data_IF_270547537346
#
_entry.id   IF_270547537346
#
_cell.length_a   1.000
_cell.length_b   1.000
_cell.length_c   1.000
_cell.angle_alpha   90.00
_cell.angle_beta   90.00
_cell.angle_gamma   90.00
#
_symmetry.space_group_name_H-M   'P 1'
#
loop_
_entity.id
_entity.type
_entity.pdbx_description
1 polymer ?
#
# COMPACT_ATOMS: atom_id res chain seq x y z
N UNK A 1 -3.19 17.52 -7.86
CA UNK A 1 -1.94 17.89 -8.78
C UNK A 1 -1.79 16.06 -8.99
N UNK A 2 -1.22 15.92 -10.08
CA UNK A 2 -1.21 14.94 -10.00
C UNK A 2 -0.03 14.14 -9.60
N UNK A 3 0.00 12.61 -9.43
CA UNK A 3 1.20 11.70 -8.70
C UNK A 3 2.61 11.98 -9.47
N UNK A 4 2.50 12.08 -10.10
CA UNK A 4 3.74 12.78 -10.73
C UNK A 4 4.25 13.77 -10.56
N UNK A 5 4.07 15.40 -9.94
CA UNK A 5 4.31 16.22 -9.48
C UNK A 5 4.11 16.24 -8.13
N UNK A 6 3.70 14.91 -7.81
CA UNK A 6 3.88 14.87 -5.94
C UNK A 6 5.33 14.27 -5.77
N UNK A 7 6.00 13.04 -6.60
CA UNK A 7 7.05 12.62 -6.29
C UNK A 7 7.97 13.84 -6.80
N UNK A 8 7.71 14.34 -7.98
CA UNK A 8 8.60 15.39 -8.14
C UNK A 8 8.90 16.81 -6.85
N UNK A 9 7.85 17.21 -6.07
CA UNK A 9 7.92 17.57 -4.78
C UNK A 9 8.60 17.03 -3.77
N UNK A 10 8.38 15.81 -3.47
CA UNK A 10 8.98 15.03 -2.44
C UNK A 10 10.68 15.50 -2.72
N UNK A 11 10.96 14.56 -4.14
CA UNK A 11 12.35 14.63 -4.63
C UNK A 11 12.90 16.07 -4.56
N UNK A 12 12.57 17.00 -4.63
CA UNK A 12 12.85 18.65 -5.65
C UNK A 12 13.26 19.55 -4.08
N UNK A 13 13.45 18.81 -3.09
CA UNK A 13 14.00 19.61 -1.89
C UNK A 13 15.51 18.93 -1.55
N UNK A 14 16.07 18.99 -2.27
CA UNK A 14 17.66 18.59 -2.66
C UNK A 14 18.31 18.45 -1.33
N UNK A 15 18.38 17.46 -1.31
CA UNK A 15 19.83 16.59 -0.27
C UNK A 15 20.96 16.53 -1.22
N UNK A 16 22.40 17.09 -0.87
CA UNK A 16 23.78 16.63 -1.52
C UNK A 16 23.39 15.48 -2.04
N UNK A 17 24.23 15.20 -2.39
CA UNK A 17 24.67 13.73 -3.40
C UNK A 17 24.98 12.59 -2.70
N UNK A 18 24.52 11.54 -2.13
CA UNK A 18 25.05 10.57 -1.28
C UNK A 18 26.51 10.08 -1.96
N UNK A 19 27.58 9.96 -1.21
CA UNK A 19 28.67 9.43 -1.27
C UNK A 19 28.24 7.97 -1.73
N UNK A 20 29.63 7.91 -2.68
CA UNK A 20 29.51 6.69 -3.86
C UNK A 20 29.13 4.93 -2.95
N UNK A 21 28.31 4.71 -3.45
CA UNK A 21 27.61 3.37 -2.91
C UNK A 21 28.78 2.14 -3.32
N UNK A 22 28.89 1.03 -3.45
CA UNK A 22 29.64 0.43 -2.93
C UNK A 22 29.01 -1.02 -4.09
N UNK A 23 30.06 -1.10 -5.35
CA UNK A 23 29.78 -2.17 -6.39
C UNK A 23 28.89 -3.72 -6.12
N UNK A 24 27.76 -3.91 -5.87
CA UNK A 24 27.31 -5.10 -6.18
C UNK A 24 27.57 -6.10 -7.10
N UNK A 25 27.56 -7.35 -7.21
CA UNK A 25 28.31 -8.57 -7.72
C UNK A 25 26.99 -9.10 -8.15
N UNK A 26 27.06 -8.89 -9.44
CA UNK A 26 25.94 -9.67 -10.43
C UNK A 26 25.77 -11.44 -10.51
N UNK A 27 25.32 -11.84 -10.09
CA UNK A 27 26.11 -13.57 -10.93
C UNK A 27 24.68 -13.97 -11.49
N UNK A 28 25.54 -14.81 -12.64
CA UNK A 28 24.40 -15.18 -13.86
C UNK A 28 23.72 -16.52 -13.68
N UNK A 29 22.35 -16.84 -13.89
CA UNK A 29 21.61 -18.38 -14.23
C UNK A 29 21.24 -19.04 -13.59
N UNK A 30 20.47 -19.01 -13.36
CA UNK A 30 19.41 -20.24 -13.10
C UNK A 30 17.90 -20.30 -13.75
N UNK A 31 17.21 -21.53 -13.62
CA UNK A 31 16.57 -21.73 -15.30
C UNK A 31 14.89 -21.22 -15.75
N UNK A 32 14.22 -22.13 -15.85
CA UNK A 32 12.98 -21.49 -16.20
C UNK A 32 11.90 -20.75 -15.15
N UNK A 33 11.99 -19.96 -14.82
CA UNK A 33 11.68 -19.03 -13.46
C UNK A 33 10.27 -18.41 -14.02
N UNK A 34 8.85 -18.44 -13.31
CA UNK A 34 8.02 -17.27 -13.64
C UNK A 34 8.44 -15.52 -13.86
N UNK A 35 7.90 -15.32 -14.96
CA UNK A 35 8.94 -14.31 -15.30
C UNK A 35 8.49 -13.35 -14.36
N UNK A 36 7.32 -13.16 -13.66
CA UNK A 36 6.91 -12.45 -12.30
C UNK A 36 7.39 -12.28 -11.29
N UNK A 37 7.57 -13.50 -10.89
CA UNK A 37 8.60 -13.77 -9.72
C UNK A 37 9.81 -12.99 -9.47
N UNK A 38 10.46 -13.35 -11.11
CA UNK A 38 11.89 -12.50 -11.30
C UNK A 38 11.76 -11.32 -10.82
N UNK A 39 10.61 -10.43 -11.68
CA UNK A 39 10.54 -9.12 -11.80
C UNK A 39 10.27 -9.27 -10.24
N UNK A 40 9.23 -9.20 -9.20
CA UNK A 40 9.07 -9.28 -8.02
C UNK A 40 10.58 -9.12 -7.08
N UNK A 41 10.85 -10.04 -7.25
CA UNK A 41 12.11 -10.16 -6.32
C UNK A 41 13.30 -9.37 -6.86
N UNK A 42 13.37 -8.80 -8.30
CA UNK A 42 14.30 -7.02 -8.40
C UNK A 42 13.91 -5.99 -8.33
N UNK A 43 12.47 -5.98 -8.07
CA UNK A 43 12.05 -5.34 -7.98
C UNK A 43 12.18 -4.69 -6.54
N UNK A 44 11.41 -5.36 -5.57
CA UNK A 44 12.10 -5.20 -3.89
C UNK A 44 13.25 -4.71 -3.87
N UNK A 45 14.52 -5.27 -4.69
CA UNK A 45 15.58 -5.34 -4.18
C UNK A 45 16.01 -3.72 -4.24
N UNK A 46 15.42 -3.18 -5.01
CA UNK A 46 15.78 -1.80 -6.05
C UNK A 46 14.99 -1.25 -4.50
N UNK A 47 13.53 -1.19 -4.49
CA UNK A 47 13.04 -0.26 -3.62
C UNK A 47 13.78 -0.47 -2.21
N UNK A 48 14.42 -1.27 -1.73
CA UNK A 48 15.08 -1.72 -0.47
C UNK A 48 16.00 -1.03 -0.30
N UNK A 49 16.55 -0.74 -1.29
CA UNK A 49 18.04 0.76 -1.28
C UNK A 49 17.46 2.19 -1.54
N UNK A 50 16.19 2.36 -1.96
CA UNK A 50 15.13 3.39 -2.46
C UNK A 50 15.13 3.68 -0.37
N UNK A 51 14.64 3.07 0.06
CA UNK A 51 14.12 2.79 1.50
C UNK A 51 14.61 3.52 2.64
N UNK A 52 16.37 3.29 2.54
CA UNK A 52 17.03 3.65 3.25
C UNK A 52 17.20 5.35 3.33
N UNK A 53 16.77 5.95 1.99
CA UNK A 53 17.22 7.31 2.00
C UNK A 53 15.88 8.17 2.30
N UNK A 54 14.29 7.15 2.06
CA UNK A 54 13.61 7.83 2.53
C UNK A 54 13.42 7.47 4.59
N UNK A 55 14.01 6.55 4.96
CA UNK A 55 14.43 6.79 6.45
C UNK A 55 14.83 7.51 7.30
N UNK A 56 16.23 7.56 6.03
CA UNK A 56 17.13 8.96 6.76
C UNK A 56 16.54 10.08 6.83
N UNK A 57 15.56 10.48 6.08
CA UNK A 57 14.79 11.85 5.79
C UNK A 57 13.82 12.00 6.42
N UNK A 58 13.40 11.06 6.93
CA UNK A 58 11.67 11.49 7.31
C UNK A 58 11.74 10.64 8.88
N UNK A 59 12.50 9.53 9.43
CA UNK A 59 12.78 8.96 10.46
C UNK A 59 12.49 7.56 10.18
N UNK A 60 12.42 6.45 11.38
CA UNK A 60 12.40 5.34 11.43
C UNK A 60 10.95 5.17 11.60
N UNK A 61 10.01 6.07 12.08
CA UNK A 61 8.45 5.53 12.25
C UNK A 61 8.16 5.78 11.22
N UNK A 62 7.66 4.72 10.74
CA UNK A 62 6.70 4.98 9.19
C UNK A 62 4.92 5.44 9.35
N UNK A 63 4.85 5.01 10.36
CA UNK A 63 3.21 5.34 11.12
C UNK A 63 3.42 7.26 11.15
N UNK A 64 4.12 7.63 11.48
CA UNK A 64 4.41 9.05 12.42
C UNK A 64 4.91 9.55 10.93
N UNK A 65 5.25 9.20 9.91
CA UNK A 65 5.45 9.89 8.15
C UNK A 65 4.10 9.62 8.09
N UNK A 66 3.79 8.60 7.67
CA UNK A 66 1.85 8.46 6.63
C UNK A 66 0.95 9.01 7.06
N UNK A 67 0.87 8.75 8.47
CA UNK A 67 -0.14 10.28 8.88
C UNK A 67 -0.09 11.34 9.47
N UNK A 68 0.91 12.17 8.85
CA UNK A 68 0.95 13.60 8.94
C UNK A 68 0.09 14.07 8.19
N UNK A 69 -0.81 15.28 8.74
CA UNK A 69 -1.42 16.20 7.82
C UNK A 69 -1.32 16.68 6.40
N UNK A 70 0.10 16.79 6.10
CA UNK A 70 0.56 17.14 5.26
C UNK A 70 0.88 16.06 3.97
N UNK A 71 1.19 14.78 4.54
CA UNK A 71 1.11 13.65 3.49
C UNK A 71 0.09 13.70 3.08
N UNK A 72 -0.92 13.27 3.96
CA UNK A 72 -2.60 13.05 3.68
C UNK A 72 -3.47 13.99 2.82
N UNK A 73 -3.12 15.45 3.21
CA UNK A 73 -3.45 16.41 2.26
C UNK A 73 -3.25 16.56 0.94
N UNK A 74 -1.69 15.68 0.54
CA UNK A 74 -1.10 15.60 -0.74
C UNK A 74 -1.69 14.66 -2.16
N UNK A 75 -2.73 13.70 -1.74
CA UNK A 75 -2.73 12.58 -2.66
C UNK A 75 -4.16 12.62 -2.58
N UNK A 76 -5.34 11.86 -3.59
CA UNK A 76 -6.75 12.58 -3.92
C UNK A 76 -7.54 11.89 -4.59
N UNK A 77 -8.62 11.02 -4.09
CA UNK A 77 -9.96 10.75 -4.89
C UNK A 77 -9.92 9.32 -6.16
N UNK A 78 -10.96 8.17 -5.59
CA UNK A 78 -12.06 7.74 -4.86
C UNK A 78 -11.59 6.27 -4.76
N UNK A 79 -12.77 5.95 -3.20
CA UNK A 79 -12.24 4.64 -2.97
C UNK A 79 -12.11 3.31 -2.68
N UNK A 80 -11.52 2.45 -1.96
CA UNK A 80 -11.48 1.02 -1.55
C UNK A 80 -10.43 0.55 -0.23
N UNK A 81 -11.04 0.24 0.49
CA UNK A 81 -10.30 -0.80 1.66
C UNK A 81 -10.27 0.83 2.66
N UNK A 82 -10.15 0.27 4.03
CA UNK A 82 -10.06 1.49 5.05
C UNK A 82 -8.70 1.82 5.49
N UNK A 83 -8.38 3.50 5.17
CA UNK A 83 -6.93 4.07 5.46
C UNK A 83 -6.59 5.02 4.48
N UNK A 84 -5.82 5.98 4.01
CA UNK A 84 -5.71 6.21 3.71
C UNK A 84 -5.20 6.30 1.85
N UNK A 85 -4.64 4.77 1.47
CA UNK A 85 -4.14 4.84 0.21
C UNK A 85 -5.64 3.90 -0.69
N UNK A 86 -5.89 4.17 -1.50
CA UNK A 86 -6.94 2.95 -2.39
C UNK A 86 -6.70 2.98 -3.89
N UNK A 87 -7.68 2.59 -4.53
CA UNK A 87 -7.48 2.76 -6.06
C UNK A 87 -9.14 2.80 -6.00
N UNK A 88 -9.12 3.52 -7.41
CA UNK A 88 -10.94 3.70 -7.98
C UNK A 88 -11.32 3.05 -9.08
N UNK A 89 -11.34 4.15 -10.20
CA UNK A 89 -11.75 2.63 -11.52
C UNK A 89 -10.33 2.12 -12.51
N UNK A 90 -9.80 1.82 -12.36
CA UNK A 90 -8.33 1.53 -12.83
C UNK A 90 -8.39 0.87 -14.30
N UNK A 91 -7.83 0.29 -15.01
CA UNK A 91 -7.74 -0.56 -16.46
C UNK A 91 -6.19 -1.36 -15.96
N UNK A 92 -7.25 -2.79 -16.48
CA UNK A 92 -6.45 -3.54 -16.01
C UNK A 92 -5.36 -4.43 -16.09
N UNK A 93 -4.61 -3.18 -16.81
CA UNK A 93 -3.03 -4.07 -17.23
C UNK A 93 -1.85 -5.02 -16.17
N UNK A 94 -2.96 -5.13 -15.01
CA UNK A 94 -2.12 -5.88 -13.83
C UNK A 94 -1.21 -4.96 -13.59
N UNK A 95 -0.30 -4.41 -13.78
CA UNK A 95 1.13 -3.78 -13.13
C UNK A 95 1.17 -3.83 -11.49
N UNK A 96 -0.13 -3.31 -11.22
CA UNK A 96 -0.17 -2.83 -9.63
C UNK A 96 0.19 -4.40 -8.90
N UNK A 97 -0.51 -5.25 -8.52
CA UNK A 97 -0.12 -6.86 -8.56
C UNK A 97 1.06 -6.97 -8.23
N UNK A 98 1.86 -6.59 -9.17
CA UNK A 98 3.15 -6.85 -9.63
C UNK A 98 4.20 -5.77 -8.91
N UNK A 99 4.29 -4.56 -8.95
CA UNK A 99 4.58 -3.41 -7.90
C UNK A 99 4.63 -3.41 -6.76
N UNK A 100 3.03 -3.79 -6.20
CA UNK A 100 2.77 -3.80 -4.69
C UNK A 100 2.07 -5.04 -4.44
N UNK A 101 2.95 -6.49 -4.92
CA UNK A 101 2.34 -7.85 -4.18
C UNK A 101 2.02 -7.93 -2.71
N UNK A 102 2.45 -7.15 -1.65
CA UNK A 102 1.74 -7.27 -0.58
C UNK A 102 0.69 -6.24 -0.09
N UNK A 103 -0.19 -5.44 -0.99
CA UNK A 103 -0.87 -4.35 -0.88
C UNK A 103 -2.33 -4.22 -2.03
N UNK A 104 -1.71 -4.56 -3.55
CA UNK A 104 -2.87 -4.48 -4.36
C UNK A 104 -2.72 -6.06 -4.28
N UNK A 105 -4.48 -6.02 -4.91
CA UNK A 105 -4.86 -7.60 -5.89
C UNK A 105 -6.15 -6.53 -6.56
N UNK A 106 -7.05 -7.58 -7.26
CA UNK A 106 -7.80 -7.35 -8.60
C UNK A 106 -8.98 -7.92 -7.87
N UNK A 107 -10.32 -7.32 -8.39
CA UNK A 107 -11.35 -8.10 -8.40
C UNK A 107 -12.08 -8.65 -9.69
N UNK A 108 -13.03 -8.95 -9.75
CA UNK A 108 -13.41 -10.01 -10.65
C UNK A 108 -13.92 -9.14 -11.91
N UNK A 109 -13.73 -7.83 -11.87
CA UNK A 109 -14.01 -7.02 -13.51
C UNK A 109 -12.30 -7.26 -13.59
N UNK A 110 -11.39 -7.27 -13.08
CA UNK A 110 -9.84 -7.42 -13.01
C UNK A 110 -9.22 -5.74 -12.58
N UNK A 111 -10.45 -5.10 -11.90
CA UNK A 111 -9.99 -3.79 -11.41
C UNK A 111 -9.15 -4.10 -10.31
N UNK A 112 -8.26 -3.41 -10.06
CA UNK A 112 -6.80 -2.75 -9.09
C UNK A 112 -7.47 -2.36 -7.82
N UNK A 113 -6.83 -3.13 -6.50
CA UNK A 113 -7.13 -2.57 -5.30
C UNK A 113 -6.24 -2.70 -4.07
N UNK A 114 -6.05 -1.56 -3.76
CA UNK A 114 -5.32 -1.84 -2.46
C UNK A 114 -6.15 -2.59 -1.07
N UNK A 115 -5.94 -3.99 -0.55
CA UNK A 115 -6.52 -4.79 -0.46
C UNK A 115 -5.59 -4.39 1.53
N UNK A 116 -4.66 -3.84 1.64
CA UNK A 116 -4.25 -3.40 2.95
C UNK A 116 -3.21 -2.15 2.63
N UNK A 117 -3.26 -1.53 3.76
CA UNK A 117 -2.56 -0.14 3.63
C UNK A 117 -0.84 -0.39 4.01
N UNK A 118 -0.24 -0.17 3.51
CA UNK A 118 1.17 -0.36 3.30
C UNK A 118 1.64 0.13 5.20
N UNK A 119 2.70 -0.89 5.08
CA UNK A 119 2.66 -1.02 6.84
C UNK A 119 4.29 -0.47 7.00
N UNK A 120 5.48 -0.20 6.22
CA UNK A 120 6.83 0.21 6.26
C UNK A 120 7.00 0.91 5.15
N UNK A 121 7.92 1.66 4.68
CA UNK A 121 8.62 2.29 3.62
C UNK A 121 9.12 1.70 2.36
N UNK A 122 8.92 0.20 2.45
CA UNK A 122 8.83 -0.43 1.41
C UNK A 122 7.52 -0.73 0.71
N UNK A 123 6.98 -1.36 1.51
CA UNK A 123 5.24 -1.46 0.93
C UNK A 123 4.67 -0.28 0.50
N UNK A 124 5.18 1.25 1.13
CA UNK A 124 4.73 2.50 0.57
C UNK A 124 5.86 2.63 -0.93
N UNK A 125 6.41 2.62 -0.99
CA UNK A 125 7.53 2.94 -2.24
C UNK A 125 6.59 1.64 -3.28
N UNK A 126 7.17 0.72 -3.38
CA UNK A 126 5.57 -0.76 -3.84
C UNK A 126 4.84 0.21 -4.29
N UNK A 127 3.45 0.44 -3.81
CA UNK A 127 2.42 1.15 -3.88
C UNK A 127 2.42 2.55 -4.39
N UNK A 128 3.25 3.48 -4.10
CA UNK A 128 4.05 4.76 -5.29
C UNK A 128 4.46 4.29 -6.73
N UNK A 129 5.05 3.03 -6.71
CA UNK A 129 5.13 2.51 -8.01
C UNK A 129 4.09 2.12 -8.62
N UNK A 130 3.26 0.93 -8.19
CA UNK A 130 1.86 0.55 -8.68
C UNK A 130 1.19 1.68 -8.82
N UNK A 131 1.40 3.08 -8.68
CA UNK A 131 0.64 4.16 -8.58
C UNK A 131 1.09 4.78 -10.21
N UNK A 132 2.65 5.00 -10.05
CA UNK A 132 3.14 5.57 -11.27
C UNK A 132 3.26 4.94 -12.78
N UNK A 133 3.30 3.56 -12.70
CA UNK A 133 2.55 2.37 -14.16
C UNK A 133 1.31 2.60 -14.83
N UNK A 134 0.41 2.96 -13.42
CA UNK A 134 -1.01 2.96 -13.52
C UNK A 134 -1.46 3.76 -14.93
N UNK A 135 -2.48 3.78 -15.66
CA UNK A 135 -2.54 4.47 -17.02
C UNK A 135 -3.68 5.32 -16.93
N UNK A 136 -4.58 4.78 -16.31
CA UNK A 136 -5.95 6.04 -15.92
C UNK A 136 -5.54 6.71 -14.61
N UNK A 137 -4.68 6.65 -13.78
CA UNK A 137 -4.71 8.05 -12.65
C UNK A 137 -5.54 7.52 -11.90
N UNK A 138 -5.57 6.12 -11.50
CA UNK A 138 -6.55 5.86 -10.76
C UNK A 138 -6.63 5.62 -8.75
N UNK A 139 -4.87 5.21 -8.58
CA UNK A 139 -4.68 5.43 -7.15
C UNK A 139 -4.50 6.30 -6.73
N UNK A 140 -5.23 6.46 -5.26
CA UNK A 140 -5.14 8.02 -4.74
C UNK A 140 -5.23 7.28 -3.38
N UNK A 141 -5.02 9.12 -2.66
CA UNK A 141 -5.05 8.37 -0.71
C UNK A 141 -5.55 9.67 0.07
N UNK A 142 -6.76 10.36 0.02
CA UNK A 142 -7.59 10.89 0.65
C UNK A 142 -8.49 10.29 1.98
N UNK A 143 -7.91 9.15 1.52
CA UNK A 143 -9.13 8.06 2.44
C UNK A 143 -9.69 8.58 3.75
N UNK A 144 -8.76 9.78 4.09
CA UNK A 144 -8.94 10.06 5.51
C UNK A 144 -10.29 11.21 5.45
N UNK A 145 -10.24 11.75 4.06
CA UNK A 145 -11.65 12.86 3.77
C UNK A 145 -12.86 12.11 3.41
N UNK A 146 -12.59 10.76 3.15
CA UNK A 146 -13.92 9.83 2.55
C UNK A 146 -14.54 8.63 4.22
N UNK A 147 -13.44 8.57 4.95
CA UNK A 147 -13.88 7.32 5.57
C UNK A 147 -14.12 7.99 7.63
N UNK A 148 -15.05 7.61 7.69
CA UNK A 148 -15.62 8.07 9.17
C UNK A 148 -15.09 6.39 10.22
N UNK A 149 -15.29 6.79 11.33
CA UNK A 149 -15.70 5.81 12.61
C UNK A 149 -16.36 4.70 12.05
N UNK A 150 -18.00 5.09 11.75
CA UNK A 150 -18.96 4.40 11.96
C UNK A 150 -19.26 4.02 10.07
N UNK A 151 -18.42 4.28 9.77
CA UNK A 151 -18.23 3.40 8.10
C UNK A 151 -17.18 2.39 8.10
N UNK A 152 -16.23 2.68 8.91
CA UNK A 152 -14.84 1.72 9.34
C UNK A 152 -15.91 0.34 10.09
N UNK A 153 -16.49 0.32 11.40
CA UNK A 153 -17.42 -0.48 11.70
C UNK A 153 -18.45 -1.28 10.59
N UNK A 154 -18.91 -0.57 10.28
CA UNK A 154 -19.73 -1.31 8.88
C UNK A 154 -18.74 -1.68 8.36
N UNK A 155 -18.10 -0.84 7.40
CA UNK A 155 -17.03 -2.28 6.68
C UNK A 155 -16.26 -3.33 7.33
N UNK A 156 -15.87 -3.58 8.88
CA UNK A 156 -15.29 -4.74 9.57
C UNK A 156 -16.52 -5.98 9.35
N UNK A 157 -17.95 -5.40 9.96
CA UNK A 157 -18.64 -6.10 9.97
C UNK A 157 -19.30 -6.77 9.16
N UNK A 158 -18.79 -6.59 7.56
CA UNK A 158 -18.46 -7.13 5.98
C UNK A 158 -17.45 -7.96 5.99
N UNK A 159 -16.51 -8.05 7.01
CA UNK A 159 -15.17 -9.19 6.79
C UNK A 159 -15.34 -10.63 6.41
N UNK A 160 -16.64 -10.86 7.48
CA UNK A 160 -16.99 -12.59 7.13
C UNK A 160 -16.94 -12.77 5.62
N UNK A 161 -17.86 -11.93 5.12
CA UNK A 161 -18.24 -11.86 3.31
C UNK A 161 -17.42 -11.94 2.56
N UNK A 162 -16.31 -10.70 3.16
CA UNK A 162 -15.26 -10.26 2.05
C UNK A 162 -14.28 -11.88 1.80
N UNK A 163 -13.81 -12.05 3.02
CA UNK A 163 -13.53 -13.83 3.21
C UNK A 163 -14.26 -14.98 2.40
N UNK A 164 -15.31 -15.17 2.72
CA UNK A 164 -16.22 -15.66 1.66
C UNK A 164 -15.82 -15.44 0.11
N UNK A 165 -16.15 -13.89 -0.21
CA UNK A 165 -15.64 -13.58 -1.99
C UNK A 165 -14.47 -14.02 -2.12
N UNK A 166 -13.28 -13.99 -0.97
CA UNK A 166 -11.61 -14.49 -1.43
C UNK A 166 -11.98 -15.49 -1.73
N UNK A 167 -12.50 -16.55 -0.95
CA UNK A 167 -12.03 -18.17 -1.14
C UNK A 167 -13.12 -18.57 -2.32
N UNK A 168 -13.70 -18.30 -3.27
CA UNK A 168 -13.90 -18.38 -4.69
C UNK A 168 -12.88 -18.47 -5.58
N UNK A 169 -13.26 -19.80 -6.23
CA UNK A 169 -11.91 -20.30 -7.57
C UNK A 169 -11.64 -19.26 -8.01
N UNK A 170 -12.42 -18.70 -8.74
CA UNK A 170 -12.50 -17.45 -10.21
C UNK A 170 -11.54 -16.25 -8.86
N UNK A 171 -11.46 -16.42 -7.92
CA UNK A 171 -11.21 -14.70 -7.10
C UNK A 171 -9.57 -15.45 -6.86
N UNK A 172 -8.96 -16.94 -6.79
CA UNK A 172 -7.82 -17.49 -6.04
C UNK A 172 -7.72 -17.89 -7.56
N UNK A 173 -8.42 -18.47 -8.78
CA UNK A 173 -7.69 -18.29 -9.95
C UNK A 173 -7.10 -16.88 -10.49
N UNK A 174 -7.79 -15.91 -10.41
CA UNK A 174 -7.11 -14.19 -10.96
C UNK A 174 -5.86 -13.98 -9.71
N UNK A 175 -6.10 -14.09 -8.82
CA UNK A 175 -4.57 -13.57 -7.87
C UNK A 175 -3.70 -14.32 -7.45
N UNK A 176 -4.13 -15.57 -7.56
CA UNK A 176 -2.86 -16.57 -7.15
C UNK A 176 -2.82 -16.91 -5.65
N UNK A 177 -1.73 -16.83 -5.37
CA UNK A 177 -1.29 -17.25 -3.53
C UNK A 177 -1.39 -15.67 -2.66
N UNK A 178 -1.39 -14.70 -3.70
CA UNK A 178 -1.94 -13.25 -2.95
C UNK A 178 -3.10 -13.37 -2.45
N UNK A 179 -4.37 -13.75 -3.13
CA UNK A 179 -5.36 -14.05 -2.47
C UNK A 179 -4.90 -14.57 -1.33
N UNK A 180 -4.31 -15.14 -0.54
CA UNK A 180 -4.19 -16.02 1.10
C UNK A 180 -3.74 -14.66 1.90
N UNK A 181 -3.06 -13.68 1.14
CA UNK A 181 -2.38 -12.91 1.73
C UNK A 181 -3.66 -11.96 2.83
N UNK A 182 -4.60 -11.68 1.63
CA UNK A 182 -5.37 -10.83 2.40
C UNK A 182 -6.82 -11.43 3.26
N UNK A 183 -6.50 -12.65 3.04
CA UNK A 183 -7.11 -13.73 4.27
C UNK A 183 -6.76 -13.80 5.36
N UNK A 184 -5.42 -13.90 5.58
CA UNK A 184 -4.73 -13.78 6.70
C UNK A 184 -4.57 -12.63 7.30
N UNK A 185 -4.04 -11.83 6.33
CA UNK A 185 -4.95 -9.91 7.19
C UNK A 185 -5.58 -9.97 7.68
N UNK A 186 -7.16 -10.12 7.44
CA UNK A 186 -8.29 -9.98 7.41
C UNK A 186 -8.61 -10.56 8.91
N UNK A 187 -8.22 -12.16 8.75
CA UNK A 187 -8.09 -13.17 10.22
C UNK A 187 -7.09 -12.97 11.26
N UNK A 188 -6.18 -11.84 10.77
CA UNK A 188 -5.20 -11.55 11.97
C UNK A 188 -4.88 -9.94 12.05
N UNK A 189 -3.95 -9.27 11.62
CA UNK A 189 -3.71 -7.79 11.60
C UNK A 189 -4.74 -6.77 11.38
N UNK A 190 -5.71 -7.17 10.40
CA UNK A 190 -6.34 -5.90 9.93
C UNK A 190 -7.89 -5.70 11.11
N UNK A 191 -8.17 -6.18 12.60
CA UNK A 191 -8.36 -5.40 13.34
C UNK A 191 -7.98 -4.18 14.05
N UNK A 192 -6.75 -4.87 13.97
CA UNK A 192 -5.56 -3.85 15.44
C UNK A 192 -5.95 -2.46 14.06
N UNK A 193 -4.83 -2.72 12.97
CA UNK A 193 -4.47 -1.59 12.25
C UNK A 193 -6.23 -0.41 11.76
N UNK A 194 -7.22 -1.39 11.91
CA UNK A 194 -7.91 -0.56 11.66
C UNK A 194 -8.78 -0.04 12.64
N UNK A 195 -8.44 -0.18 14.12
CA UNK A 195 -8.74 0.48 15.11
C UNK A 195 -7.71 1.13 15.44
N UNK A 196 -6.49 1.16 14.94
CA UNK A 196 -5.59 2.66 15.20
C UNK A 196 -6.36 3.48 14.18
N UNK A 197 -6.80 3.14 12.84
CA UNK A 197 -7.21 4.24 12.21
C UNK A 197 -8.18 4.98 12.18
N UNK A 198 -9.69 4.01 12.89
CA UNK A 198 -10.30 4.80 14.04
C UNK A 198 -10.05 5.92 14.74
N UNK A 199 -9.18 5.27 15.71
CA UNK A 199 -8.54 6.20 16.59
C UNK A 199 -7.69 7.76 15.97
N UNK A 200 -7.06 7.51 14.57
CA UNK A 200 -6.75 8.41 14.22
C UNK A 200 -7.68 9.28 13.88
N UNK A 201 -9.21 8.64 12.79
CA UNK A 201 -9.99 9.74 12.71
C UNK A 201 -10.93 10.39 13.79
N UNK A 202 -10.85 10.16 14.66
CA UNK A 202 -11.49 10.89 16.32
C UNK A 202 -10.33 11.95 16.92
N UNK A 203 -9.13 11.54 16.84
CA UNK A 203 -8.40 12.27 17.50
C UNK A 203 -7.42 12.98 16.72
N UNK A 204 -7.28 12.75 15.24
CA UNK A 204 -6.33 13.72 14.44
C UNK A 204 -4.97 13.26 14.58
N UNK A 205 -4.12 12.39 15.22
CA UNK A 205 -2.92 11.87 15.57
C UNK A 205 -3.14 10.50 15.63
N UNK A 206 -2.14 9.69 14.74
CA UNK A 206 -1.89 8.17 15.22
C UNK A 206 -1.88 7.57 16.61
N UNK A 207 -2.15 6.78 16.85
CA UNK A 207 -2.31 6.17 18.22
C UNK A 207 -0.28 5.93 18.71
N UNK A 208 -0.34 6.60 19.89
CA UNK A 208 1.14 6.44 20.36
C UNK A 208 1.31 4.82 21.88
N UNK A 209 1.92 4.30 22.04
CA UNK A 209 2.06 2.75 22.81
C UNK A 209 1.11 3.25 23.93
N UNK A 210 0.50 2.20 24.09
CA UNK A 210 -0.66 2.47 25.73
C UNK A 210 -1.54 3.20 25.62
N UNK A 211 -1.95 3.34 24.45
CA UNK A 211 -3.26 4.26 24.26
C UNK A 211 -4.41 3.16 24.00
N UNK A 212 -5.89 3.56 24.43
CA UNK A 212 -7.06 2.80 24.33
C UNK A 212 -7.42 3.00 23.13
N UNK A 213 -7.43 1.93 21.88
CA UNK A 213 -8.14 1.80 20.94
C UNK A 213 -9.74 1.60 20.78
N UNK A 214 -10.24 2.23 20.08
CA UNK A 214 -12.00 2.00 19.91
C UNK A 214 -12.30 0.91 19.36
N UNK A 215 -13.16 -0.10 19.79
CA UNK A 215 -14.12 -1.00 19.03
C UNK A 215 -14.38 -0.90 17.88
N UNK A 216 -14.24 -2.09 17.43
CA UNK A 216 -15.04 -2.44 16.00
C UNK A 216 -16.73 -3.23 16.05
#
# INVERSE_FOLDING_TARGET
MNFRDFLKRIFSHQAPPPATLPEIPVRRLMPAVNHGELYITSHLVDIEIEAVDFIQRFGPDFNAFLYQPDVANLIRQQVLSPGPFYTGNSDTCDTGPYEAPNNVLRDSHAMEFVFRQPQNFIEFLCTLDATAVEVLDSYSCDGNEHWTYLACQEWWRGQAEIIRRLSTPAFQETNGPRTQLYIDYLNGAAETDLRKYCYFLENGHYPIGGETLPPL
#
